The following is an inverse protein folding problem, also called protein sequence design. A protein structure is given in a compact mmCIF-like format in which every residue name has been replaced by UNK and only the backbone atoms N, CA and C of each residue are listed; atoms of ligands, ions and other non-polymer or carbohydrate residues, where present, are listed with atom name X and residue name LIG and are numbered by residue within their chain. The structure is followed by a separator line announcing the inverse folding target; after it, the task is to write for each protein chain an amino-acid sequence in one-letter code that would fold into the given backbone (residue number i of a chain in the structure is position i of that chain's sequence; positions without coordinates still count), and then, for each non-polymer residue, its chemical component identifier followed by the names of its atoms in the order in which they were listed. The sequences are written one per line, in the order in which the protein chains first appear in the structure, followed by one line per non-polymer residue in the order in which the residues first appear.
data_IF_427229747032
#
_entry.id   IF_427229747032
#
_cell.length_a   1.000
_cell.length_b   1.000
_cell.length_c   1.000
_cell.angle_alpha   90.00
_cell.angle_beta   90.00
_cell.angle_gamma   90.00
#
_symmetry.space_group_name_H-M   'P 1'
#
loop_
_entity.id
_entity.type
_entity.pdbx_description
1 polymer ?
#
# COMPACT_ATOMS: atom_id res chain seq x y z
N UNK A 1 9.77 -14.04 21.69
CA UNK A 1 9.91 -12.94 22.48
C UNK A 1 9.70 -11.69 22.26
N UNK A 2 8.47 -10.41 22.71
CA UNK A 2 7.71 -9.67 22.23
C UNK A 2 8.84 -8.35 22.21
N UNK A 3 9.08 -7.31 21.26
CA UNK A 3 10.03 -6.31 21.61
C UNK A 3 9.48 -5.19 21.35
N UNK A 4 9.44 -4.04 21.77
CA UNK A 4 8.95 -2.96 21.35
C UNK A 4 9.21 -2.73 20.19
N UNK A 5 8.98 -1.62 18.94
CA UNK A 5 9.22 -0.84 17.97
C UNK A 5 8.45 0.29 18.59
N UNK A 6 9.35 1.49 17.57
CA UNK A 6 9.01 2.64 17.30
C UNK A 6 8.29 3.35 16.21
N UNK A 7 7.34 3.29 15.71
CA UNK A 7 7.37 4.23 14.44
C UNK A 7 7.22 5.72 14.79
N UNK A 8 8.24 6.80 14.04
CA UNK A 8 8.47 8.23 13.57
C UNK A 8 7.65 8.68 12.86
N UNK A 9 7.14 9.95 13.17
CA UNK A 9 6.16 10.70 12.35
C UNK A 9 5.96 12.23 12.35
N UNK A 10 5.57 13.33 11.45
CA UNK A 10 6.03 14.53 11.57
C UNK A 10 4.43 14.88 11.72
N UNK A 11 4.10 15.38 12.05
CA UNK A 11 2.60 16.33 11.99
C UNK A 11 2.04 17.57 10.77
N UNK A 12 1.50 17.98 9.98
CA UNK A 12 1.19 19.18 9.38
C UNK A 12 1.77 20.25 9.97
N UNK A 13 1.47 20.41 11.51
CA UNK A 13 2.22 21.91 12.42
C UNK A 13 3.70 21.42 12.62
N UNK A 14 4.62 20.84 12.20
CA UNK A 14 5.97 20.66 11.83
C UNK A 14 6.33 19.57 13.24
N UNK A 15 5.51 18.69 14.19
CA UNK A 15 5.65 17.99 15.15
C UNK A 15 6.10 16.68 15.27
N UNK A 16 6.82 16.21 15.55
CA UNK A 16 7.66 15.04 15.68
C UNK A 16 6.64 14.27 16.76
N UNK A 17 6.44 13.20 16.37
CA UNK A 17 5.86 12.15 17.49
C UNK A 17 6.26 10.65 16.74
N UNK A 18 5.51 9.24 17.71
CA UNK A 18 6.07 8.56 18.08
C UNK A 18 5.15 7.84 18.37
N UNK A 19 4.60 6.53 17.84
CA UNK A 19 3.73 5.49 18.08
C UNK A 19 4.65 4.53 18.73
N UNK A 20 4.62 4.44 19.64
CA UNK A 20 4.94 2.67 20.03
C UNK A 20 3.73 1.38 19.61
N UNK A 21 4.91 0.22 19.21
CA UNK A 21 3.65 -0.77 19.11
C UNK A 21 5.05 -2.04 19.44
N UNK A 22 4.73 -3.27 19.11
CA UNK A 22 5.60 -4.72 19.49
C UNK A 22 5.87 -5.38 17.98
N UNK A 23 6.72 -5.81 18.24
CA UNK A 23 7.20 -7.10 16.97
C UNK A 23 6.08 -8.09 16.70
N UNK A 24 4.99 -8.29 17.69
CA UNK A 24 4.06 -9.86 17.22
C UNK A 24 2.51 -8.98 17.38
N UNK A 25 2.77 -7.26 16.77
CA UNK A 25 1.32 -6.85 16.15
C UNK A 25 0.83 -7.65 15.36
N UNK A 26 -0.09 -7.81 15.15
CA UNK A 26 -1.40 -8.12 13.69
C UNK A 26 -1.48 -7.00 12.85
N UNK A 27 -2.17 -5.53 13.93
CA UNK A 27 -2.89 -4.21 13.40
C UNK A 27 -2.00 -3.47 13.64
N UNK A 28 -1.37 -2.78 12.85
CA UNK A 28 -0.62 -1.27 13.24
C UNK A 28 -1.74 -0.47 12.75
N UNK A 29 -2.66 0.81 13.79
CA UNK A 29 -3.39 1.85 13.25
C UNK A 29 -3.04 2.98 13.91
N UNK A 30 -2.66 4.01 12.65
CA UNK A 30 -2.14 5.14 12.36
C UNK A 30 -2.80 6.20 11.88
N UNK A 31 -4.48 5.98 11.72
CA UNK A 31 -5.31 6.71 11.19
C UNK A 31 -5.72 7.83 12.02
N UNK A 32 -5.91 9.08 11.26
CA UNK A 32 -6.10 10.32 11.77
C UNK A 32 -5.05 10.99 12.97
N UNK A 33 -4.25 11.11 12.77
CA UNK A 33 -2.54 11.49 13.60
C UNK A 33 -2.24 12.59 12.88
N UNK A 34 -2.64 13.27 11.70
CA UNK A 34 -2.28 14.54 10.98
C UNK A 34 -0.91 14.44 10.66
N UNK A 35 -0.91 13.14 10.30
CA UNK A 35 0.66 12.80 9.74
C UNK A 35 0.80 13.46 8.52
N UNK A 36 2.22 14.21 8.30
CA UNK A 36 2.30 14.94 6.60
C UNK A 36 3.88 13.97 6.31
N UNK A 37 4.67 13.51 7.27
CA UNK A 37 5.63 11.75 7.02
C UNK A 37 5.60 11.40 8.01
N UNK A 38 6.16 10.02 7.46
CA UNK A 38 6.54 8.94 8.44
C UNK A 38 7.63 7.73 8.17
N UNK A 39 7.96 7.45 8.91
CA UNK A 39 9.17 6.75 9.18
C UNK A 39 8.65 5.17 9.16
N UNK A 40 8.18 4.07 8.40
CA UNK A 40 7.74 2.75 8.40
C UNK A 40 8.51 1.68 8.63
N UNK A 41 10.18 2.07 8.86
CA UNK A 41 11.01 0.84 8.58
C UNK A 41 11.21 0.10 9.50
N UNK A 42 10.51 0.41 11.00
CA UNK A 42 10.46 -0.38 12.14
C UNK A 42 9.18 -1.47 11.94
N UNK A 43 8.53 -1.59 11.10
CA UNK A 43 7.66 -2.60 10.70
C UNK A 43 8.61 -4.18 10.10
N UNK A 44 9.51 -3.73 9.61
CA UNK A 44 10.46 -4.87 9.14
C UNK A 44 10.38 -6.21 10.32
N UNK A 45 10.10 -5.86 11.54
CA UNK A 45 10.13 -6.34 13.00
C UNK A 45 8.85 -6.95 12.96
N UNK A 46 7.52 -6.80 12.78
CA UNK A 46 6.16 -7.22 12.72
C UNK A 46 5.89 -7.89 11.79
N UNK A 47 6.92 -9.47 11.50
CA UNK A 47 6.44 -10.57 11.12
C UNK A 47 4.81 -11.21 10.82
N UNK A 48 4.17 -10.46 12.02
CA UNK A 48 2.56 -11.35 11.95
C UNK A 48 1.86 -10.03 11.39
N UNK A 49 2.13 -9.02 10.63
CA UNK A 49 1.63 -7.91 10.56
C UNK A 49 0.35 -8.33 8.97
N UNK A 50 -0.85 -8.25 9.52
CA UNK A 50 -2.12 -8.55 8.83
C UNK A 50 -2.68 -7.64 8.34
N UNK A 51 -2.41 -5.97 8.76
CA UNK A 51 -3.22 -4.83 8.58
C UNK A 51 -2.22 -3.62 8.64
N UNK A 52 -2.41 -2.62 8.05
CA UNK A 52 -1.65 -1.64 8.13
C UNK A 52 -2.49 -0.57 7.75
N UNK A 53 -2.91 -0.06 8.32
CA UNK A 53 -4.08 1.47 8.14
C UNK A 53 -2.86 2.63 8.63
N UNK A 54 -3.50 3.93 7.67
CA UNK A 54 -2.84 5.49 7.73
C UNK A 54 -3.73 5.92 7.15
N UNK A 55 -5.02 5.79 7.47
CA UNK A 55 -6.30 6.36 6.48
C UNK A 55 -6.37 8.03 7.10
N UNK A 56 -7.07 9.10 6.78
CA UNK A 56 -7.10 10.38 7.04
C UNK A 56 -6.22 10.93 7.62
N UNK A 57 -4.95 11.03 6.73
CA UNK A 57 -3.58 12.09 7.37
C UNK A 57 -3.77 12.65 5.84
N UNK A 58 -2.17 13.51 6.10
CA UNK A 58 -2.06 14.38 5.13
C UNK A 58 -0.69 14.23 4.65
N UNK A 59 -0.44 12.89 4.02
CA UNK A 59 0.85 12.02 3.42
C UNK A 59 0.64 12.51 1.90
N UNK A 60 1.93 13.26 1.65
CA UNK A 60 2.02 13.34 0.18
C UNK A 60 2.70 12.13 -0.62
N UNK A 61 3.72 11.62 0.16
CA UNK A 61 4.01 10.27 -0.72
C UNK A 61 4.21 9.41 0.79
N UNK A 62 4.64 7.91 0.50
CA UNK A 62 4.84 6.76 1.56
C UNK A 62 5.89 5.88 0.95
N UNK A 63 6.76 5.50 1.76
CA UNK A 63 7.69 4.39 1.43
C UNK A 63 7.24 3.20 1.80
N UNK A 64 6.74 2.35 0.93
CA UNK A 64 6.64 0.88 1.43
C UNK A 64 7.21 0.23 0.79
N UNK A 65 8.61 0.14 1.11
CA UNK A 65 9.53 -0.59 1.27
C UNK A 65 9.99 -2.22 1.86
N UNK A 66 9.74 -1.39 3.39
CA UNK A 66 9.18 -1.81 4.45
C UNK A 66 8.68 -3.44 4.39
N UNK A 67 7.55 -3.16 3.92
CA UNK A 67 6.53 -4.43 3.59
C UNK A 67 6.74 -5.48 2.50
N UNK A 68 7.90 -5.61 2.11
CA UNK A 68 9.09 -6.64 1.59
C UNK A 68 9.21 -7.52 2.30
N UNK A 69 9.73 -7.02 3.51
CA UNK A 69 9.97 -8.39 4.65
C UNK A 69 8.75 -8.24 5.46
N UNK A 70 7.83 -7.52 6.09
CA UNK A 70 7.02 -7.36 7.09
C UNK A 70 5.54 -8.49 6.82
N UNK A 71 5.53 -8.09 4.86
CA UNK A 71 4.39 -8.37 4.05
C UNK A 71 3.71 -9.87 3.89
N UNK A 72 4.15 -10.81 4.33
CA UNK A 72 4.42 -12.06 4.28
C UNK A 72 2.55 -12.49 4.77
N UNK A 73 2.17 -11.65 5.89
CA UNK A 73 0.87 -12.37 6.82
C UNK A 73 -0.18 -11.10 5.87
N UNK A 74 0.14 -9.85 5.29
CA UNK A 74 -0.51 -8.79 4.98
C UNK A 74 -1.60 -9.16 4.21
N UNK A 75 -2.90 -8.48 4.78
CA UNK A 75 -4.22 -8.94 4.50
C UNK A 75 -4.82 -7.49 4.19
N UNK A 76 -4.77 -6.36 4.40
CA UNK A 76 -4.82 -5.03 4.41
C UNK A 76 -4.28 -4.04 4.47
N UNK A 77 -4.14 -3.10 3.44
CA UNK A 77 -3.02 -1.67 3.61
C UNK A 77 -4.23 -0.65 3.39
N UNK A 78 -4.41 0.25 3.88
CA UNK A 78 -5.29 1.50 3.88
C UNK A 78 -4.32 2.77 3.93
N UNK A 79 -4.74 3.65 2.99
CA UNK A 79 -3.77 4.86 2.80
C UNK A 79 -4.72 5.93 2.16
N UNK A 80 -6.17 5.39 2.07
CA UNK A 80 -7.07 6.30 1.82
C UNK A 80 -7.48 7.78 2.67
N UNK A 81 -7.93 8.39 2.12
CA UNK A 81 -7.94 10.09 2.35
C UNK A 81 -6.73 10.96 2.59
N UNK A 82 -5.60 10.84 1.67
CA UNK A 82 -4.67 11.42 2.09
C UNK A 82 -4.49 12.31 0.89
N UNK A 83 -3.30 12.35 0.98
CA UNK A 83 -2.57 13.35 -0.42
C UNK A 83 -1.55 12.89 -1.08
N UNK A 84 -1.87 11.72 -1.41
CA UNK A 84 -1.00 10.91 -1.85
C UNK A 84 -0.72 11.38 -3.51
N UNK A 85 0.46 12.16 -4.33
CA UNK A 85 0.24 12.07 -5.64
C UNK A 85 0.78 11.46 -6.31
N UNK A 86 1.66 10.15 -6.00
CA UNK A 86 2.16 8.89 -6.69
C UNK A 86 2.42 7.79 -5.04
N UNK A 87 2.08 6.66 -5.75
CA UNK A 87 2.75 5.24 -5.09
C UNK A 87 2.96 4.62 -5.74
N UNK A 88 4.06 3.95 -5.66
CA UNK A 88 4.73 2.58 -5.58
C UNK A 88 4.56 1.38 -5.14
N UNK A 89 4.10 0.45 -5.70
CA UNK A 89 3.33 -0.53 -5.39
C UNK A 89 4.07 -2.10 -5.50
N UNK A 90 4.95 -1.89 -5.79
CA UNK A 90 6.41 -2.82 -6.18
C UNK A 90 6.52 -3.63 -4.73
N UNK A 91 6.68 -3.12 -3.30
CA UNK A 91 6.12 -3.43 -2.62
C UNK A 91 5.45 -4.67 -1.81
N UNK A 92 4.32 -4.53 -2.54
CA UNK A 92 3.12 -5.28 -2.32
C UNK A 92 3.19 -6.75 -3.17
N UNK A 93 4.16 -6.53 -4.22
CA UNK A 93 4.20 -8.41 -4.64
C UNK A 93 4.72 -9.05 -3.77
N UNK A 94 5.33 -9.12 -2.87
CA UNK A 94 5.83 -9.65 -1.53
C UNK A 94 4.80 -9.80 -0.75
N UNK A 95 3.33 -9.56 -0.71
CA UNK A 95 2.10 -9.65 -0.09
C UNK A 95 1.16 -10.97 -0.76
N UNK A 96 1.41 -12.07 -0.72
CA UNK A 96 0.88 -13.04 -1.54
C UNK A 96 -1.29 -13.42 -0.87
N UNK A 97 -0.73 -12.51 0.13
CA UNK A 97 -2.09 -12.93 1.32
C UNK A 97 -2.68 -11.23 1.44
N UNK A 98 -2.47 -10.92 0.64
CA UNK A 98 -3.25 -9.35 0.06
C UNK A 98 -4.39 -9.63 -0.23
N UNK A 99 -6.00 -8.56 0.39
CA UNK A 99 -6.72 -9.25 0.01
C UNK A 99 -7.45 -7.68 -0.11
N UNK A 100 -6.81 -6.80 0.64
CA UNK A 100 -7.68 -4.63 0.54
C UNK A 100 -6.15 -4.20 -0.34
N UNK A 101 -6.78 -3.22 -1.13
CA UNK A 101 -5.99 -1.98 -0.90
C UNK A 101 -6.36 -0.74 -1.10
N UNK A 102 -6.35 -0.30 -0.34
CA UNK A 102 -7.47 1.62 -0.34
C UNK A 102 -6.35 2.86 -0.61
N UNK A 103 -6.97 3.41 -1.61
CA UNK A 103 -5.88 4.60 -2.04
C UNK A 103 -6.93 5.14 -2.37
N UNK A 104 -7.97 5.47 -2.29
CA UNK A 104 -9.21 6.15 -3.03
C UNK A 104 -8.71 7.56 -1.58
N UNK A 105 -9.41 8.54 -2.48
CA UNK A 105 -9.31 10.03 -1.74
C UNK A 105 -7.56 10.46 -1.36
N UNK A 106 -7.27 10.02 -2.58
CA UNK A 106 -5.84 10.81 -2.84
C UNK A 106 -5.64 11.85 -4.09
N UNK A 107 -4.73 12.45 -4.01
CA UNK A 107 -4.45 12.71 -5.81
C UNK A 107 -3.75 12.51 -6.96
N UNK A 108 -3.85 11.10 -6.97
CA UNK A 108 -3.16 10.01 -7.26
C UNK A 108 -3.66 10.09 -8.76
N UNK A 109 -2.92 10.57 -10.10
CA UNK A 109 -2.92 10.68 -11.34
C UNK A 109 -2.67 9.15 -12.37
N UNK A 110 -1.94 8.34 -11.77
CA UNK A 110 -1.76 7.24 -12.54
C UNK A 110 -1.19 6.21 -11.04
N UNK A 111 -1.58 4.92 -11.32
CA UNK A 111 -0.91 3.87 -10.75
C UNK A 111 -1.06 2.55 -11.38
N UNK A 112 0.07 1.91 -11.23
CA UNK A 112 1.15 1.10 -12.00
C UNK A 112 0.09 -0.28 -11.19
N UNK A 113 -0.59 -1.28 -11.48
CA UNK A 113 -0.89 -2.23 -11.15
C UNK A 113 -0.57 -3.46 -11.22
N UNK A 114 0.78 -3.51 -11.72
CA UNK A 114 1.27 -4.80 -11.95
C UNK A 114 1.93 -5.44 -10.98
N UNK A 115 2.27 -4.83 -10.01
CA UNK A 115 2.42 -5.75 -8.31
C UNK A 115 1.48 -6.68 -7.80
N UNK A 116 0.41 -6.07 -8.23
CA UNK A 116 -0.94 -6.68 -7.90
C UNK A 116 -1.45 -7.93 -8.11
N UNK A 117 -0.95 -8.20 -9.39
CA UNK A 117 -0.67 -9.62 -10.10
C UNK A 117 -0.38 -10.33 -9.14
N UNK A 118 0.72 -10.43 -8.62
CA UNK A 118 0.96 -11.09 -7.33
C UNK A 118 0.39 -11.41 -6.33
N UNK A 119 -0.69 -10.66 -6.17
CA UNK A 119 -1.36 -11.02 -4.82
C UNK A 119 -2.83 -11.77 -4.99
N UNK A 120 -2.74 -12.78 -5.25
CA UNK A 120 -3.85 -13.94 -5.77
C UNK A 120 -5.29 -13.60 -5.47
N UNK A 121 -4.93 -13.39 -3.86
CA UNK A 121 -6.37 -13.35 -3.03
C UNK A 121 -7.13 -11.72 -2.71
N UNK A 122 -6.00 -10.40 -3.76
CA UNK A 122 -7.07 -9.75 -4.15
C UNK A 122 -8.44 -9.66 -4.17
N UNK A 123 -9.18 -8.92 -3.22
CA UNK A 123 -10.57 -9.00 -3.26
C UNK A 123 -11.19 -7.18 -3.51
N UNK A 124 -10.87 -6.33 -3.09
CA UNK A 124 -10.84 -5.09 -2.83
C UNK A 124 -9.76 -4.04 -3.22
N UNK A 125 -10.01 -3.31 -3.98
CA UNK A 125 -9.11 -2.08 -4.80
C UNK A 125 -9.57 -1.28 -4.90
N UNK A 126 -9.78 -0.19 -3.72
CA UNK A 126 -10.33 1.36 -3.92
C UNK A 126 -9.25 2.54 -4.31
N UNK A 127 -10.05 2.67 -5.69
CA UNK A 127 -9.36 4.11 -6.04
C UNK A 127 -10.24 4.97 -6.70
N UNK A 128 -9.63 6.83 -7.14
CA UNK A 128 -11.00 7.31 -7.08
C UNK A 128 -10.81 7.38 -9.01
N UNK A 129 -11.80 7.34 -9.11
CA UNK A 129 -12.63 7.03 -10.80
C UNK A 129 -12.08 7.58 -11.60
N UNK A 130 -11.01 8.88 -11.45
CA UNK A 130 -10.30 9.53 -12.61
C UNK A 130 -8.93 8.94 -12.81
N UNK A 131 -8.43 8.08 -12.02
CA UNK A 131 -6.89 7.18 -11.79
C UNK A 131 -6.61 6.64 -13.09
N UNK A 132 -5.75 7.32 -14.14
CA UNK A 132 -5.47 6.70 -14.69
C UNK A 132 -4.80 4.78 -14.69
N UNK A 133 -5.33 3.73 -15.07
CA UNK A 133 -4.33 2.21 -14.49
C UNK A 133 -3.48 1.72 -15.32
N UNK A 134 -2.32 1.44 -15.11
CA UNK A 134 -1.36 0.40 -15.80
C UNK A 134 -0.55 -0.52 -15.59
N UNK A 135 -0.77 -1.75 -16.33
CA UNK A 135 -0.12 -2.37 -16.34
C UNK A 135 1.21 -2.90 -17.32
N UNK A 136 2.01 -3.78 -16.92
CA UNK A 136 2.76 -4.54 -17.81
C UNK A 136 1.99 -5.48 -18.94
N UNK A 137 2.27 -5.27 -19.78
CA UNK A 137 1.59 -5.68 -21.19
C UNK A 137 1.67 -7.05 -21.09
N UNK A 138 3.36 -8.09 -20.55
CA UNK A 138 3.08 -8.74 -20.85
C UNK A 138 2.23 -9.97 -19.45
N UNK A 139 1.33 -9.24 -18.47
CA UNK A 139 0.56 -9.80 -17.53
C UNK A 139 -0.86 -9.76 -18.43
N UNK A 140 -1.58 -9.21 -19.63
CA UNK A 140 -2.16 -9.35 -20.23
C UNK A 140 -2.72 -11.03 -20.83
N UNK A 141 -1.77 -11.91 -20.47
CA UNK A 141 -2.07 -13.22 -20.77
C UNK A 141 -2.18 -14.31 -19.85
N UNK A 142 -1.53 -13.72 -18.24
CA UNK A 142 -1.32 -14.43 -17.45
C UNK A 142 -2.86 -15.06 -16.84
N UNK A 143 -2.91 -16.20 -17.17
CA UNK A 143 -4.27 -17.10 -16.52
C UNK A 143 -5.05 -16.68 -15.51
N UNK A 144 -4.13 -16.16 -14.17
CA UNK A 144 -4.66 -16.69 -12.99
C UNK A 144 -4.52 -15.03 -12.38
N UNK A 145 -5.78 -13.89 -12.39
CA UNK A 145 -5.77 -12.56 -12.05
C UNK A 145 -6.85 -12.78 -10.79
N UNK A 146 -6.52 -11.82 -9.80
CA UNK A 146 -7.14 -11.26 -8.39
C UNK A 146 -8.61 -11.07 -9.63
N UNK A 147 -9.77 -11.31 -9.03
CA UNK A 147 -11.02 -10.98 -9.80
C UNK A 147 -11.14 -9.41 -9.31
N UNK A 148 -10.94 -8.69 -8.78
CA UNK A 148 -10.52 -7.21 -9.04
C UNK A 148 -10.14 -6.66 -9.96
N UNK A 149 -8.78 -7.20 -10.53
CA UNK A 149 -7.92 -6.78 -11.65
C UNK A 149 -8.66 -7.10 -12.93
N UNK A 150 -9.52 -8.23 -13.14
CA UNK A 150 -10.52 -8.65 -14.17
C UNK A 150 -11.50 -8.07 -14.43
N UNK A 151 -12.17 -7.58 -13.33
CA UNK A 151 -13.13 -6.53 -13.58
C UNK A 151 -12.78 -4.89 -14.16
N UNK A 152 -11.41 -5.04 -13.89
CA UNK A 152 -10.90 -3.48 -14.26
C UNK A 152 -9.90 -3.41 -15.43
N UNK A 153 -9.94 -4.83 -16.49
CA UNK A 153 -9.33 -4.97 -17.17
C UNK A 153 -9.34 -3.89 -18.75
N UNK A 154 -10.38 -3.86 -18.74
CA UNK A 154 -10.54 -2.63 -19.87
C UNK A 154 -10.47 -1.05 -19.79
N UNK A 155 -9.87 -0.65 -18.07
CA UNK A 155 -9.59 0.34 -17.94
C UNK A 155 -8.13 0.44 -17.65
N UNK A 156 -7.19 -0.68 -17.82
CA UNK A 156 -6.09 -0.73 -17.99
C UNK A 156 -5.55 -0.34 -18.78
N UNK A 157 -4.16 0.72 -18.74
CA UNK A 157 -3.62 0.79 -19.88
C UNK A 157 -2.00 -0.04 -20.04
N UNK A 158 -2.39 -1.22 -21.11
CA UNK A 158 -1.33 -2.12 -20.85
C UNK A 158 0.18 -1.36 -22.02
N UNK A 159 1.11 -1.59 -21.14
CA UNK A 159 2.46 -0.91 -21.73
C UNK A 159 3.71 -2.25 -21.49
N UNK A 160 4.56 -1.99 -22.31
CA UNK A 160 5.42 -2.52 -22.89
C UNK A 160 6.71 -1.92 -22.05
N UNK A 161 7.54 -2.63 -20.96
CA UNK A 161 9.01 -2.07 -20.51
C UNK A 161 9.46 -1.50 -21.54
N UNK A 162 9.56 -0.23 -22.01
CA UNK A 162 10.10 0.60 -23.21
C UNK A 162 8.75 2.07 -23.63
N UNK A 163 9.11 2.52 -22.51
CA UNK A 163 9.13 3.91 -22.82
C UNK A 163 9.38 4.92 -21.96
N UNK A 164 10.72 5.68 -21.56
CA UNK A 164 10.88 6.94 -21.27
C UNK A 164 10.39 7.83 -20.92
#
# INVERSE_FOLDING_TARGET
MTSEIFIRYMTTSGLEKTARYFTDETKINLDLRDISEIDLLPIIWCENLESLSLRSNSLTEIDLSPLESAGKNLRAIRLGHNRLQKIGLEPLSSCPNLEEVSLSENQLKRVDLSPLFQCPNLKELNLDHEVALTADLLLRSVGNWPEVLIERYHKILWKSETTE
#
